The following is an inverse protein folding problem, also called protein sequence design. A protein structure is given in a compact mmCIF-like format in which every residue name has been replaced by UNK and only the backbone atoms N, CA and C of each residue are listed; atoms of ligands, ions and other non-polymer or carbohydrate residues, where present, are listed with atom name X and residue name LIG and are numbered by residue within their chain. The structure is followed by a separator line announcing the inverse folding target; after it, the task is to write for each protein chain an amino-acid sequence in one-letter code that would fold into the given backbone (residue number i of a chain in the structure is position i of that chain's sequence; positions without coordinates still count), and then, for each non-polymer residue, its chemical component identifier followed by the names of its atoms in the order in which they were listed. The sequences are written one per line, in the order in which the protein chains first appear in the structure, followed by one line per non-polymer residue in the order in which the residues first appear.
data_IF_942818368836
#
_entry.id   IF_942818368836
#
_cell.length_a   1.000
_cell.length_b   1.000
_cell.length_c   1.000
_cell.angle_alpha   90.00
_cell.angle_beta   90.00
_cell.angle_gamma   90.00
#
_symmetry.space_group_name_H-M   'P 1'
#
loop_
_entity.id
_entity.type
_entity.pdbx_description
1 polymer ?
#
# COMPACT_ATOMS: atom_id res chain seq x y z
N UNK A 1 21.68 -3.11 -10.03
CA UNK A 1 20.89 -2.69 -11.62
C UNK A 1 19.99 -1.58 -11.20
N UNK A 2 18.35 -1.99 -10.49
CA UNK A 2 17.31 -1.56 -10.66
C UNK A 2 17.47 -0.16 -9.94
N UNK A 3 18.64 0.07 -8.44
CA UNK A 3 18.81 0.89 -7.76
C UNK A 3 19.46 2.27 -8.63
N UNK A 4 20.38 1.59 -9.59
CA UNK A 4 21.23 2.63 -10.19
C UNK A 4 20.44 3.05 -11.30
N UNK A 5 19.10 2.12 -11.86
CA UNK A 5 18.16 2.94 -13.17
C UNK A 5 17.60 3.92 -12.39
N UNK A 6 16.96 3.68 -11.47
CA UNK A 6 16.24 4.72 -10.72
C UNK A 6 16.98 6.08 -10.27
N UNK A 7 18.05 5.59 -9.91
CA UNK A 7 19.17 6.83 -9.72
C UNK A 7 19.61 7.71 -11.04
N UNK A 8 19.83 7.06 -12.08
CA UNK A 8 19.88 7.80 -13.60
C UNK A 8 18.50 8.25 -13.70
N UNK A 9 17.88 7.90 -13.64
CA UNK A 9 16.57 8.12 -13.90
C UNK A 9 16.15 9.64 -13.07
N UNK A 10 16.52 10.31 -12.29
CA UNK A 10 16.66 11.56 -11.50
C UNK A 10 17.44 12.68 -12.69
N UNK A 11 18.61 12.61 -12.80
CA UNK A 11 19.06 13.07 -13.89
C UNK A 11 18.58 13.28 -15.26
N UNK A 12 17.76 11.81 -16.32
CA UNK A 12 17.18 11.96 -17.02
C UNK A 12 15.70 12.94 -16.95
N UNK A 13 15.14 12.33 -15.86
CA UNK A 13 13.69 13.12 -15.43
C UNK A 13 13.87 14.28 -14.93
N UNK A 14 15.17 15.16 -15.36
CA UNK A 14 15.09 16.62 -14.51
C UNK A 14 14.84 16.73 -13.04
N UNK A 15 15.23 15.84 -12.81
CA UNK A 15 14.94 15.91 -11.18
C UNK A 15 15.43 16.56 -10.10
N UNK A 16 16.75 16.99 -10.61
CA UNK A 16 17.24 18.73 -9.83
C UNK A 16 16.98 18.69 -8.16
N UNK A 17 17.99 18.80 -7.58
CA UNK A 17 16.75 19.44 -6.19
C UNK A 17 16.29 20.98 -6.09
N UNK A 18 17.37 21.67 -7.38
CA UNK A 18 17.35 23.15 -7.55
C UNK A 18 15.79 23.58 -8.03
N UNK A 19 15.09 22.14 -8.71
CA UNK A 19 13.56 21.94 -9.32
C UNK A 19 12.42 21.74 -8.54
N UNK A 20 11.63 22.65 -7.86
CA UNK A 20 10.95 22.14 -7.14
C UNK A 20 9.64 22.85 -7.40
N UNK A 21 8.36 22.43 -7.73
CA UNK A 21 7.14 22.74 -7.85
C UNK A 21 5.85 21.56 -8.31
N UNK A 22 5.16 22.19 -9.23
CA UNK A 22 4.15 21.16 -9.93
C UNK A 22 5.03 20.19 -11.03
N UNK A 23 5.92 20.82 -12.05
CA UNK A 23 6.60 20.30 -12.53
C UNK A 23 7.54 18.61 -12.01
N UNK A 24 7.99 19.20 -10.78
CA UNK A 24 8.99 17.90 -9.87
C UNK A 24 7.67 17.04 -10.01
N UNK A 25 6.71 16.91 -9.60
CA UNK A 25 5.78 15.93 -9.40
C UNK A 25 5.28 15.56 -10.38
N UNK A 26 5.00 16.45 -11.98
CA UNK A 26 4.58 15.71 -13.04
C UNK A 26 5.45 14.41 -13.56
N UNK A 27 6.98 14.92 -13.38
CA UNK A 27 8.34 14.64 -13.85
C UNK A 27 8.53 13.30 -12.76
N UNK A 28 7.31 12.90 -11.80
CA UNK A 28 7.31 11.48 -10.98
C UNK A 28 8.79 11.45 -10.33
N UNK A 29 9.21 12.97 -9.91
CA UNK A 29 10.79 13.41 -9.39
C UNK A 29 10.21 12.40 -7.87
N UNK A 30 9.62 12.73 -7.13
CA UNK A 30 9.53 12.32 -6.05
C UNK A 30 9.46 10.49 -5.60
N UNK A 31 8.68 10.16 -6.69
CA UNK A 31 8.81 8.19 -7.28
C UNK A 31 10.31 7.95 -7.42
N UNK A 32 11.13 8.73 -8.12
CA UNK A 32 12.39 8.39 -8.42
C UNK A 32 13.17 8.48 -7.50
N UNK A 33 13.27 9.58 -6.76
CA UNK A 33 13.93 9.92 -5.70
C UNK A 33 13.94 8.67 -4.33
N UNK A 34 12.75 8.84 -3.96
CA UNK A 34 12.15 7.43 -3.43
C UNK A 34 13.13 6.15 -3.50
N UNK A 35 12.53 5.72 -4.84
CA UNK A 35 12.67 4.62 -5.13
C UNK A 35 14.03 4.32 -5.17
N UNK A 36 15.32 5.15 -5.44
CA UNK A 36 16.78 5.06 -5.42
C UNK A 36 17.05 5.11 -3.99
N UNK A 37 16.52 5.70 -3.19
CA UNK A 37 17.17 5.71 -1.57
C UNK A 37 16.73 4.42 -0.65
N UNK A 38 15.53 3.92 -1.21
CA UNK A 38 14.83 2.99 -0.15
C UNK A 38 15.06 1.82 -1.03
N UNK A 39 15.72 1.27 -2.20
CA UNK A 39 15.91 0.44 -3.05
C UNK A 39 17.93 0.15 -2.30
N UNK A 40 18.26 1.13 -2.50
CA UNK A 40 19.78 1.27 -1.78
C UNK A 40 19.76 1.25 -0.31
N UNK A 41 19.13 1.02 0.16
CA UNK A 41 18.93 1.03 2.08
C UNK A 41 18.73 -0.62 2.05
N UNK A 42 17.82 -0.81 1.22
CA UNK A 42 17.14 -2.22 1.48
C UNK A 42 18.31 -3.34 0.75
N UNK A 43 19.27 -2.65 -0.33
CA UNK A 43 20.27 -3.68 -0.80
C UNK A 43 21.42 -3.58 0.95
N UNK A 44 21.92 -2.85 1.06
CA UNK A 44 22.54 -2.10 2.08
C UNK A 44 22.33 -3.03 3.51
N UNK A 45 21.10 -3.09 3.69
CA UNK A 45 20.41 -4.46 4.95
C UNK A 45 20.48 -5.41 4.43
N UNK A 46 20.15 -5.82 3.32
CA UNK A 46 20.11 -7.23 2.64
C UNK A 46 21.28 -7.68 2.44
N UNK A 47 22.42 -7.19 1.90
CA UNK A 47 23.89 -7.78 1.95
C UNK A 47 24.84 -8.61 2.84
N UNK A 48 25.12 -9.12 2.02
CA UNK A 48 25.66 -10.36 3.10
C UNK A 48 27.19 -9.81 2.52
N UNK A 49 27.77 -9.41 1.91
CA UNK A 49 29.28 -8.95 1.68
C UNK A 49 29.11 -7.49 2.68
N UNK A 50 29.95 -7.24 3.76
CA UNK A 50 30.04 -5.71 4.74
C UNK A 50 30.40 -5.11 3.33
N UNK A 51 31.40 -5.08 2.99
CA UNK A 51 31.79 -3.95 2.12
C UNK A 51 30.68 -3.12 1.28
N UNK A 52 30.15 -4.15 0.75
CA UNK A 52 29.05 -3.67 -0.49
C UNK A 52 27.92 -2.92 0.07
N UNK A 53 27.44 -4.06 1.32
CA UNK A 53 26.56 -3.50 2.23
C UNK A 53 26.52 -1.87 2.65
N UNK A 54 27.83 -1.95 3.12
CA UNK A 54 28.57 -0.17 3.33
C UNK A 54 28.25 0.74 2.14
N UNK A 55 28.74 0.40 1.02
CA UNK A 55 28.80 1.03 -0.13
C UNK A 55 27.18 1.38 -0.47
N UNK A 56 26.26 0.39 -0.54
CA UNK A 56 24.94 0.84 -0.77
C UNK A 56 24.31 1.59 0.56
N UNK A 57 24.72 1.34 2.32
CA UNK A 57 24.20 2.58 2.62
C UNK A 57 24.61 3.65 2.42
N UNK A 58 25.82 4.29 2.53
CA UNK A 58 26.18 5.26 1.90
C UNK A 58 25.78 5.92 0.84
N UNK A 59 25.70 4.96 -0.12
CA UNK A 59 24.79 6.02 -0.97
C UNK A 59 23.64 6.48 -1.02
N UNK A 60 22.26 5.37 0.03
CA UNK A 60 21.17 5.85 0.59
C UNK A 60 21.81 6.99 1.14
N UNK A 61 22.47 7.24 2.15
CA UNK A 61 22.50 7.92 2.97
C UNK A 61 22.93 9.56 2.70
N UNK A 62 23.21 9.60 1.29
CA UNK A 62 24.06 10.74 0.28
C UNK A 62 22.80 10.81 -0.68
N UNK A 63 21.88 10.06 -1.17
CA UNK A 63 20.97 10.44 -1.95
C UNK A 63 19.75 11.15 -0.78
N UNK A 64 19.51 10.27 -0.12
CA UNK A 64 18.96 11.08 1.01
C UNK A 64 18.64 12.52 1.48
N UNK A 65 20.16 12.82 1.79
CA UNK A 65 20.55 14.05 2.20
C UNK A 65 20.34 15.19 0.77
N UNK A 66 20.83 14.58 0.10
CA UNK A 66 20.36 15.40 -1.32
C UNK A 66 18.65 15.81 -1.51
N UNK A 67 17.85 14.47 -1.21
CA UNK A 67 16.21 14.94 -1.27
C UNK A 67 15.93 16.07 -0.01
N UNK A 68 16.53 15.41 0.94
CA UNK A 68 16.38 16.58 2.07
C UNK A 68 16.41 18.07 1.43
N UNK A 69 17.59 18.54 0.95
CA UNK A 69 17.36 19.34 0.13
C UNK A 69 16.83 20.15 -0.21
N UNK A 70 15.61 19.61 -0.67
CA UNK A 70 14.80 19.60 -1.67
C UNK A 70 13.59 20.59 -1.04
N UNK A 71 13.32 21.75 -1.28
CA UNK A 71 12.04 23.18 -0.37
C UNK A 71 11.60 22.58 0.13
N UNK A 72 10.44 21.26 -0.82
CA UNK A 72 9.23 20.72 -0.27
C UNK A 72 9.36 20.23 1.27
N UNK A 73 10.55 18.97 1.22
CA UNK A 73 10.57 18.64 2.12
C UNK A 73 11.39 19.57 3.87
N UNK A 74 11.65 20.73 3.59
CA UNK A 74 12.23 21.39 4.84
C UNK A 74 11.45 21.44 5.94
N UNK A 75 10.24 20.51 5.79
CA UNK A 75 9.37 20.13 6.67
C UNK A 75 9.35 19.14 7.46
N UNK A 76 10.04 17.87 7.29
CA UNK A 76 9.91 16.42 6.89
C UNK A 76 11.02 16.44 8.58
N UNK A 77 9.91 15.26 8.44
CA UNK A 77 10.73 14.84 10.16
C UNK A 77 11.90 13.59 9.90
N UNK A 78 12.13 13.34 9.00
CA UNK A 78 13.07 12.14 8.48
C UNK A 78 14.72 12.65 9.16
N UNK A 79 14.37 11.39 9.68
CA UNK A 79 16.30 11.38 10.02
C UNK A 79 16.63 10.36 9.08
N UNK A 80 16.60 9.07 9.47
CA UNK A 80 17.19 8.91 8.12
C UNK A 80 16.43 8.19 6.70
N UNK A 81 17.00 7.35 5.96
CA UNK A 81 16.54 6.84 4.54
C UNK A 81 15.08 5.98 4.96
N UNK A 82 15.21 5.13 6.24
CA UNK A 82 14.32 4.66 5.92
C UNK A 82 12.67 5.52 6.42
N UNK A 83 13.00 6.29 6.98
CA UNK A 83 11.55 7.27 7.23
C UNK A 83 10.84 7.29 6.39
N UNK A 84 11.41 7.53 4.68
CA UNK A 84 10.86 7.84 3.80
C UNK A 84 10.01 6.23 3.54
N UNK A 85 8.90 7.11 2.86
CA UNK A 85 7.69 6.35 2.26
C UNK A 85 7.02 6.48 0.74
N UNK A 86 6.06 5.93 0.35
CA UNK A 86 5.09 7.15 -0.56
C UNK A 86 4.80 7.75 0.29
N UNK A 87 3.94 7.62 1.56
CA UNK A 87 2.83 8.48 1.87
C UNK A 87 3.84 9.68 2.55
N UNK A 88 4.97 9.36 2.96
CA UNK A 88 6.17 10.58 3.42
C UNK A 88 5.78 11.82 2.33
N UNK A 89 6.75 11.35 1.51
CA UNK A 89 6.95 12.13 -0.01
C UNK A 89 5.62 12.74 -0.13
N UNK A 90 4.51 12.48 -0.90
CA UNK A 90 3.56 13.14 -0.69
C UNK A 90 3.02 14.58 0.50
N UNK A 91 2.97 13.93 1.97
CA UNK A 91 2.33 14.38 2.90
C UNK A 91 3.70 14.55 3.45
N UNK A 92 4.62 15.80 3.09
CA UNK A 92 5.96 16.15 4.05
C UNK A 92 5.59 16.87 5.23
N UNK A 93 5.81 16.80 6.35
CA UNK A 93 5.65 17.20 7.78
C UNK A 93 4.48 16.48 8.13
N UNK A 94 3.66 15.95 7.64
CA UNK A 94 2.90 14.87 8.49
C UNK A 94 3.45 13.74 8.62
N UNK A 95 3.03 13.41 9.93
CA UNK A 95 4.01 11.85 10.61
C UNK A 95 3.58 10.77 9.52
N UNK A 96 4.51 9.97 9.09
CA UNK A 96 4.58 8.83 8.39
C UNK A 96 5.00 7.96 9.16
N UNK A 97 4.07 6.31 8.93
CA UNK A 97 4.93 5.39 9.86
C UNK A 97 4.28 3.97 9.23
N UNK A 98 4.74 2.80 9.79
CA UNK A 98 4.45 1.87 9.09
C UNK A 98 3.13 0.99 9.81
N UNK A 99 3.20 1.32 11.17
CA UNK A 99 1.53 0.92 11.53
C UNK A 99 1.25 1.96 12.15
N UNK A 100 -0.06 1.63 12.32
CA UNK A 100 -0.73 3.53 12.81
C UNK A 100 -2.51 2.52 14.40
N UNK A 101 -1.79 3.07 15.24
CA UNK A 101 -2.63 2.72 16.36
C UNK A 101 -4.10 3.42 15.93
N UNK A 102 -5.19 1.76 15.68
CA UNK A 102 -6.20 1.84 15.37
C UNK A 102 -7.07 2.64 15.92
N UNK A 103 -6.71 3.71 17.34
CA UNK A 103 -8.16 4.26 17.79
C UNK A 103 -7.36 5.44 17.56
N UNK A 104 -6.42 5.87 16.50
CA UNK A 104 -6.05 7.18 16.20
C UNK A 104 -6.72 7.31 14.66
N UNK A 105 -7.26 6.22 14.35
CA UNK A 105 -7.66 6.12 12.76
C UNK A 105 -9.30 5.73 12.99
N UNK A 106 -9.45 7.22 12.46
CA UNK A 106 -11.76 6.25 12.57
C UNK A 106 -11.79 5.00 11.98
N UNK A 107 -11.07 4.65 10.70
CA UNK A 107 -11.12 3.46 10.09
C UNK A 107 -11.20 2.44 11.23
N UNK A 108 -10.59 2.27 11.98
CA UNK A 108 -10.06 1.16 12.96
C UNK A 108 -11.40 0.57 13.82
N UNK A 109 -12.02 1.64 14.73
CA UNK A 109 -13.42 1.69 15.00
C UNK A 109 -13.97 1.24 14.08
N UNK A 110 -14.35 1.75 13.17
CA UNK A 110 -15.09 1.53 12.16
C UNK A 110 -15.45 -0.18 11.96
N UNK A 111 -14.49 -0.57 11.06
CA UNK A 111 -14.46 -1.81 11.61
C UNK A 111 -14.56 -2.98 11.84
N UNK A 112 -14.02 -2.59 13.34
CA UNK A 112 -14.23 -3.35 14.47
C UNK A 112 -15.42 -3.31 14.86
N UNK A 113 -16.09 -2.61 14.57
CA UNK A 113 -17.96 -2.01 15.18
C UNK A 113 -18.37 -2.66 14.03
N UNK A 114 -18.04 -2.79 12.60
CA UNK A 114 -18.78 -3.32 11.60
C UNK A 114 -18.79 -5.02 11.49
N UNK A 115 -17.67 -5.91 12.23
CA UNK A 115 -17.03 -6.58 11.52
C UNK A 115 -18.12 -7.82 11.86
N UNK A 116 -19.44 -7.85 12.73
CA UNK A 116 -19.78 -8.97 12.66
C UNK A 116 -21.19 -8.87 11.45
N UNK A 117 -21.61 -7.76 10.72
CA UNK A 117 -21.89 -7.84 9.31
C UNK A 117 -21.64 -8.22 8.02
N UNK A 118 -19.59 -8.00 8.50
CA UNK A 118 -18.63 -7.65 7.38
C UNK A 118 -18.47 -9.67 7.32
N UNK A 119 -18.53 -10.11 8.70
CA UNK A 119 -18.55 -11.59 8.87
C UNK A 119 -19.62 -12.09 8.39
N UNK A 120 -21.07 -11.86 9.02
CA UNK A 120 -21.79 -12.93 8.53
C UNK A 120 -21.98 -12.53 6.96
N UNK A 121 -21.98 -11.60 5.83
CA UNK A 121 -22.20 -11.69 4.73
C UNK A 121 -20.65 -11.88 3.84
N UNK A 122 -19.76 -12.25 4.67
CA UNK A 122 -19.08 -12.90 4.10
C UNK A 122 -19.07 -14.49 4.18
N UNK A 123 -19.53 -14.73 5.45
CA UNK A 123 -19.27 -16.83 5.76
C UNK A 123 -20.56 -17.18 4.70
N UNK A 124 -21.68 -16.44 4.25
CA UNK A 124 -23.06 -16.50 3.48
C UNK A 124 -22.51 -16.98 2.18
N UNK A 125 -21.22 -15.57 1.49
CA UNK A 125 -20.95 -15.81 0.08
C UNK A 125 -19.76 -17.43 0.00
N UNK A 126 -19.02 -17.58 1.67
CA UNK A 126 -18.15 -18.52 1.01
C UNK A 126 -18.89 -19.78 1.72
N UNK A 127 -20.25 -19.66 2.06
CA UNK A 127 -20.70 -21.03 2.19
C UNK A 127 -22.15 -21.55 1.38
N UNK A 128 -22.36 -20.62 0.30
CA UNK A 128 -23.59 -20.73 -1.08
C UNK A 128 -23.37 -21.86 -1.81
N UNK A 129 -23.85 -22.77 -1.80
CA UNK A 129 -24.07 -24.09 -2.45
C UNK A 129 -23.62 -23.94 -3.93
N UNK A 130 -23.79 -22.39 -4.24
CA UNK A 130 -23.63 -22.10 -6.14
C UNK A 130 -21.64 -21.62 -6.21
N UNK A 131 -21.09 -21.70 -5.40
CA UNK A 131 -19.63 -21.59 -5.29
C UNK A 131 -19.65 -19.79 -5.42
N UNK A 132 -20.60 -18.70 -4.49
CA UNK A 132 -20.53 -17.66 -5.30
C UNK A 132 -19.23 -17.00 -4.91
N UNK A 133 -18.57 -17.16 -4.21
CA UNK A 133 -16.96 -16.60 -4.14
C UNK A 133 -16.18 -16.84 -5.11
N UNK A 134 -16.39 -18.38 -5.89
CA UNK A 134 -15.50 -18.31 -6.94
C UNK A 134 -16.14 -17.82 -8.25
N UNK A 135 -17.70 -17.47 -8.38
CA UNK A 135 -18.10 -16.84 -9.81
C UNK A 135 -17.74 -15.40 -9.38
N UNK A 136 -18.01 -14.67 -8.00
CA UNK A 136 -17.08 -13.18 -8.23
C UNK A 136 -15.92 -12.85 -8.39
N UNK A 137 -15.01 -13.67 -7.80
CA UNK A 137 -13.61 -14.16 -8.50
C UNK A 137 -13.27 -14.46 -9.90
N UNK A 138 -14.24 -15.11 -10.80
CA UNK A 138 -14.03 -15.45 -12.13
C UNK A 138 -14.36 -14.13 -12.72
N UNK A 139 -15.32 -13.74 -12.09
CA UNK A 139 -16.40 -12.00 -13.00
C UNK A 139 -15.71 -10.88 -12.62
N UNK A 140 -14.50 -10.82 -11.50
CA UNK A 140 -13.72 -9.95 -11.16
C UNK A 140 -12.55 -9.84 -12.09
N UNK A 141 -12.08 -8.90 -12.83
CA UNK A 141 -11.23 -8.75 -13.99
C UNK A 141 -9.84 -8.28 -12.89
N UNK A 142 -9.93 -7.68 -12.04
CA UNK A 142 -9.23 -6.83 -10.88
C UNK A 142 -8.48 -7.96 -10.27
N UNK A 143 -7.96 -8.77 -10.85
CA UNK A 143 -7.12 -9.18 -9.79
C UNK A 143 -5.44 -8.77 -9.67
N UNK A 144 -4.83 -9.15 -8.19
CA UNK A 144 -3.55 -9.17 -8.05
C UNK A 144 -2.69 -9.94 -8.00
N UNK A 145 -1.32 -9.90 -8.23
CA UNK A 145 -0.61 -11.17 -8.95
C UNK A 145 0.61 -10.86 -7.49
N UNK A 146 0.26 -10.50 -6.36
CA UNK A 146 1.53 -10.51 -5.62
C UNK A 146 1.53 -11.67 -4.72
N UNK A 147 1.28 -12.77 -4.72
CA UNK A 147 1.08 -14.02 -3.75
C UNK A 147 2.02 -14.94 -5.03
N UNK A 148 2.26 -15.97 -4.31
CA UNK A 148 2.33 -17.45 -5.12
C UNK A 148 1.26 -17.94 -6.09
N UNK A 149 0.94 -18.26 -7.26
CA UNK A 149 -0.02 -18.44 -8.15
C UNK A 149 -1.06 -19.22 -7.62
N UNK A 150 -2.39 -18.93 -7.46
CA UNK A 150 -3.37 -19.51 -6.73
C UNK A 150 -3.54 -19.52 -4.94
N UNK A 151 -2.21 -18.67 -4.54
CA UNK A 151 -2.42 -18.72 -3.04
C UNK A 151 -3.15 -17.24 -2.69
N UNK A 152 -3.14 -16.55 -3.06
CA UNK A 152 -4.52 -15.27 -2.78
C UNK A 152 -5.48 -14.95 -3.67
N UNK A 153 -6.11 -14.81 -3.13
CA UNK A 153 -7.68 -14.36 -3.72
C UNK A 153 -8.16 -13.13 -3.32
N UNK A 154 -8.22 -12.09 -4.21
CA UNK A 154 -9.19 -10.77 -4.30
C UNK A 154 -10.47 -10.76 -4.54
N UNK A 155 -11.61 -10.09 -3.94
CA UNK A 155 -12.56 -10.14 -4.55
C UNK A 155 -13.23 -8.47 -4.49
N UNK A 156 -13.07 -7.49 -5.51
CA UNK A 156 -13.22 -5.83 -5.04
C UNK A 156 -14.62 -5.84 -4.52
N UNK A 157 -15.12 -4.95 -3.35
CA UNK A 157 -15.85 -4.33 -3.42
C UNK A 157 -15.95 -3.42 -4.41
N UNK A 158 -15.49 -2.46 -3.83
CA UNK A 158 -15.08 -0.99 -4.78
C UNK A 158 -13.66 -0.42 -5.17
N UNK A 159 -13.41 0.16 -6.18
CA UNK A 159 -12.02 0.70 -6.63
C UNK A 159 -12.28 1.94 -7.95
N UNK A 160 -11.75 2.93 -7.16
CA UNK A 160 -12.06 4.20 -7.83
C UNK A 160 -13.71 4.38 -7.79
N UNK A 161 -14.11 4.52 -7.13
CA UNK A 161 -15.52 4.57 -7.20
C UNK A 161 -16.23 3.97 -7.88
N UNK A 162 -15.46 2.84 -8.51
CA UNK A 162 -16.77 2.02 -9.37
C UNK A 162 -17.19 0.78 -8.46
N UNK A 163 -17.95 0.53 -8.07
CA UNK A 163 -18.97 -0.66 -7.26
C UNK A 163 -18.89 -1.49 -7.69
N UNK A 164 -18.70 -2.59 -7.30
CA UNK A 164 -18.49 -3.95 -7.95
C UNK A 164 -20.64 -4.70 -7.66
N UNK A 165 -21.05 -4.59 -8.46
CA UNK A 165 -22.61 -4.27 -7.95
C UNK A 165 -22.88 -6.09 -8.42
N UNK A 166 -22.73 -6.80 -8.66
CA UNK A 166 -22.60 -8.23 -8.05
C UNK A 166 -22.06 -8.45 -7.00
N UNK A 167 -21.62 -8.32 -6.64
CA UNK A 167 -20.96 -8.15 -5.33
C UNK A 167 -21.66 -7.28 -4.00
N UNK A 168 -22.45 -6.20 -4.52
CA UNK A 168 -23.35 -5.47 -3.62
C UNK A 168 -24.49 -6.33 -3.65
N UNK A 169 -25.23 -7.16 -4.48
CA UNK A 169 -26.33 -7.96 -4.48
C UNK A 169 -26.24 -8.94 -3.58
N UNK A 170 -25.17 -9.41 -3.34
CA UNK A 170 -25.07 -10.82 -2.78
C UNK A 170 -24.61 -10.17 -1.42
N UNK A 171 -23.97 -8.84 -0.64
CA UNK A 171 -23.43 -8.23 0.24
C UNK A 171 -24.19 -7.48 0.52
N UNK A 172 -24.79 -6.74 0.75
CA UNK A 172 -26.18 -5.63 0.49
C UNK A 172 -25.55 -4.51 1.77
N UNK A 173 -25.66 -5.42 3.33
CA UNK A 173 -24.90 -4.81 4.14
C UNK A 173 -23.82 -3.75 4.38
N UNK A 174 -23.09 -4.47 3.92
CA UNK A 174 -21.39 -4.49 3.70
C UNK A 174 -21.23 -3.11 2.88
N UNK A 175 -21.91 -3.47 1.29
CA UNK A 175 -21.85 -2.18 0.53
C UNK A 175 -22.13 -0.74 1.14
N UNK A 176 -23.51 -1.01 1.59
CA UNK A 176 -24.24 -0.25 2.56
C UNK A 176 -23.13 0.62 3.66
N UNK A 177 -22.66 -0.13 4.33
CA UNK A 177 -21.78 0.49 5.48
C UNK A 177 -20.56 1.06 4.81
N UNK A 178 -19.97 0.46 3.91
CA UNK A 178 -18.81 1.12 3.06
C UNK A 178 -19.01 2.42 2.58
N UNK A 179 -20.46 2.77 1.59
CA UNK A 179 -20.91 3.93 1.15
C UNK A 179 -20.89 4.90 2.27
N UNK A 180 -21.21 4.43 3.54
CA UNK A 180 -21.31 5.97 4.20
C UNK A 180 -20.42 6.61 4.75
N UNK A 181 -19.32 5.77 4.59
CA UNK A 181 -18.02 6.07 5.04
C UNK A 181 -17.10 7.15 4.06
N UNK A 182 -17.38 8.58 4.38
CA UNK A 182 -16.72 9.84 3.70
C UNK A 182 -15.19 9.51 3.64
N UNK A 183 -14.34 9.00 4.58
CA UNK A 183 -13.28 8.51 4.05
C UNK A 183 -12.86 7.78 3.24
N UNK A 184 -13.57 7.04 2.69
CA UNK A 184 -13.77 6.04 1.47
C UNK A 184 -13.68 6.40 0.54
N UNK A 185 -14.98 6.99 0.40
CA UNK A 185 -16.01 7.84 -0.84
C UNK A 185 -15.66 9.42 -0.84
N UNK A 186 -14.52 9.80 -0.26
CA UNK A 186 -13.70 11.27 -1.24
C UNK A 186 -12.54 10.49 -1.18
N UNK A 187 -12.03 9.42 -1.34
CA UNK A 187 -10.66 8.96 -1.22
C UNK A 187 -10.83 9.10 -2.75
N UNK A 188 -9.68 9.36 -3.79
CA UNK A 188 -9.67 9.21 -5.14
C UNK A 188 -9.22 7.87 -5.67
N UNK A 189 -8.03 7.66 -4.77
CA UNK A 189 -7.21 6.16 -5.12
C UNK A 189 -7.72 5.05 -4.13
N UNK A 190 -9.40 5.17 -3.65
CA UNK A 190 -9.59 4.37 -2.62
C UNK A 190 -9.86 2.71 -3.44
N UNK A 191 -9.79 1.75 -2.51
CA UNK A 191 -9.94 0.35 -2.93
C UNK A 191 -10.51 -0.67 -1.63
N UNK A 192 -11.85 -1.28 -1.77
CA UNK A 192 -12.04 -1.70 -0.81
C UNK A 192 -12.21 -3.12 -1.16
N UNK A 193 -11.67 -4.44 -1.04
CA UNK A 193 -11.89 -5.69 -0.87
C UNK A 193 -11.69 -6.44 -0.03
N UNK A 194 -12.48 -7.98 -0.37
CA UNK A 194 -11.99 -9.11 0.58
C UNK A 194 -11.08 -9.68 -0.38
N UNK A 195 -10.19 -9.92 0.93
CA UNK A 195 -8.81 -10.90 0.70
C UNK A 195 -9.08 -12.00 1.10
N UNK A 196 -8.29 -13.14 0.51
CA UNK A 196 -8.47 -14.33 1.16
C UNK A 196 -7.07 -15.18 1.08
N UNK A 197 -6.02 -15.44 2.10
CA UNK A 197 -4.78 -15.96 2.14
C UNK A 197 -5.04 -17.69 1.89
N UNK A 198 -4.90 -18.22 1.53
CA UNK A 198 -4.89 -19.52 1.32
C UNK A 198 -3.25 -20.32 2.03
N UNK A 199 -3.57 -21.50 3.03
CA UNK A 199 -2.39 -22.22 3.10
C UNK A 199 -1.18 -22.29 2.31
N UNK A 200 0.07 -21.86 3.09
CA UNK A 200 1.27 -22.14 2.21
C UNK A 200 1.48 -20.90 1.03
N UNK A 201 0.55 -19.64 1.02
CA UNK A 201 0.81 -18.17 0.10
C UNK A 201 1.90 -17.78 1.12
N UNK A 202 2.69 -17.03 0.13
CA UNK A 202 3.08 -16.26 0.52
C UNK A 202 3.40 -15.02 -0.20
N UNK A 203 3.41 -13.79 0.43
CA UNK A 203 3.28 -12.56 -0.63
C UNK A 203 4.66 -12.09 -0.66
N UNK A 204 4.70 -11.72 -2.05
CA UNK A 204 6.57 -10.86 -1.83
C UNK A 204 6.08 -9.86 -1.13
N UNK A 205 7.67 -9.66 -0.93
CA UNK A 205 8.13 -7.89 0.21
C UNK A 205 7.66 -7.08 -1.31
N UNK A 206 6.66 -5.93 -1.11
CA UNK A 206 6.30 -5.18 -1.72
C UNK A 206 5.67 -3.71 -1.34
N UNK A 207 5.53 -2.31 -1.84
CA UNK A 207 4.88 -0.98 -1.64
C UNK A 207 4.07 -1.53 -2.12
N UNK A 208 2.70 -0.66 -1.51
CA UNK A 208 1.27 -0.42 -1.59
C UNK A 208 1.41 1.06 -2.95
N UNK A 209 0.02 1.41 -3.53
CA UNK A 209 0.16 2.38 -4.23
C UNK A 209 -0.25 3.36 -3.30
N UNK A 210 0.80 4.18 -2.97
CA UNK A 210 0.33 5.68 -2.25
C UNK A 210 -0.16 7.14 -2.97
N UNK A 211 -0.71 7.45 -2.73
CA UNK A 211 -1.06 8.07 -1.10
C UNK A 211 -2.05 7.71 -0.22
N UNK A 212 -2.08 6.58 0.72
CA UNK A 212 -3.21 5.89 1.34
C UNK A 212 -2.76 5.40 2.91
N UNK A 213 -3.46 5.30 3.68
CA UNK A 213 -3.36 4.26 4.88
C UNK A 213 -4.10 2.78 4.29
N UNK A 214 -3.59 1.87 4.48
CA UNK A 214 -4.32 0.36 4.58
C UNK A 214 -4.97 0.52 5.85
N UNK A 215 -5.85 -0.09 5.54
CA UNK A 215 -6.47 -0.64 7.01
C UNK A 215 -7.29 -2.00 6.88
N UNK A 216 -6.69 -3.35 7.86
CA UNK A 216 -7.19 -4.68 7.57
C UNK A 216 -7.78 -4.95 8.86
N UNK A 217 -8.91 -5.69 8.15
CA UNK A 217 -10.14 -6.09 9.39
C UNK A 217 -9.91 -7.85 9.10
N UNK A 218 -9.15 -8.75 10.34
CA UNK A 218 -8.94 -10.09 10.11
C UNK A 218 -10.89 -10.28 10.46
N UNK A 219 -11.47 -11.09 9.20
CA UNK A 219 -12.79 -11.67 9.77
C UNK A 219 -12.97 -12.92 9.81
N UNK A 220 -12.40 -13.86 9.07
CA UNK A 220 -12.05 -15.12 9.45
C UNK A 220 -10.40 -15.45 9.71
N UNK A 221 -10.02 -16.02 10.59
CA UNK A 221 -8.44 -15.98 10.69
C UNK A 221 -8.00 -17.74 11.07
N UNK A 222 -7.31 -18.33 11.06
CA UNK A 222 -7.18 -19.41 11.91
C UNK A 222 -6.90 -19.13 13.46
N UNK A 223 -6.89 -20.39 13.91
CA UNK A 223 -6.32 -19.98 15.32
C UNK A 223 -4.63 -20.07 15.31
N UNK A 224 -3.82 -19.46 15.98
CA UNK A 224 -2.34 -19.35 15.82
C UNK A 224 -2.11 -20.55 16.05
N UNK A 225 -1.17 -20.93 15.25
CA UNK A 225 -0.36 -22.43 15.93
C UNK A 225 0.49 -21.87 16.68
N UNK A 226 -0.16 -22.78 17.90
CA UNK A 226 1.13 -23.04 19.57
C UNK A 226 2.40 -23.20 18.98
#
# INVERSE_FOLDING_TARGET
ASAQLFEQSISVGNCGVDRYGEEWLENACDIRWMHSVLLYNWLGESETDVTMAQAFLSRAQSLFQLLRGVPRYEKSAWELPSDINFNAIRFPGVPSRPIWDTQQVPMGRFLEESCPVFKAELEAILNDPRDLWGMLMKADPSREHLGTPGGWDTVRIVRYHHWYDLFCEMAPQTCALVKSRAEINKCSFMNVNYVKLHPGAHLKPHYGNGPRLSAHLSVIAPEPTK
#
